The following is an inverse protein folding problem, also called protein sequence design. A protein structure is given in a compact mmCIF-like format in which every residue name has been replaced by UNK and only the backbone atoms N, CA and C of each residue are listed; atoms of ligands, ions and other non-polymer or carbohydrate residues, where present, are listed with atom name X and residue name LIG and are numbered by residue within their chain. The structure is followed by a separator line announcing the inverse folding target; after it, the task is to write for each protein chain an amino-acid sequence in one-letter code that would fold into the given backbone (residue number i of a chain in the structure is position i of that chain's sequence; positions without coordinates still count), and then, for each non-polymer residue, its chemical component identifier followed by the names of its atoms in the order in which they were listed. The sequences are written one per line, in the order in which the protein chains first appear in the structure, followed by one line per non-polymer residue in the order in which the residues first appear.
data_IF_896420796857
#
_entry.id   IF_896420796857
#
_cell.length_a   1.000
_cell.length_b   1.000
_cell.length_c   1.000
_cell.angle_alpha   90.00
_cell.angle_beta   90.00
_cell.angle_gamma   90.00
#
_symmetry.space_group_name_H-M   'P 1'
#
loop_
_entity.id
_entity.type
_entity.pdbx_description
1 polymer ?
#
# COMPACT_ATOMS: atom_id res chain seq x y z
N UNK A 1 21.62 9.43 26.64
CA UNK A 1 21.44 9.46 24.91
C UNK A 1 22.67 8.67 24.18
N UNK A 2 22.47 8.30 23.00
CA UNK A 2 23.49 7.62 21.97
C UNK A 2 23.75 8.64 21.33
N UNK A 3 25.07 8.90 21.37
CA UNK A 3 25.38 10.42 20.19
C UNK A 3 25.89 9.32 18.77
N UNK A 4 24.65 9.79 18.10
CA UNK A 4 25.42 9.55 16.31
C UNK A 4 26.49 10.11 15.97
N UNK A 5 26.91 9.00 15.85
CA UNK A 5 28.86 9.37 14.89
C UNK A 5 28.22 10.36 13.83
N UNK A 6 29.17 11.01 13.51
CA UNK A 6 29.28 12.06 11.82
C UNK A 6 29.54 11.60 11.13
N UNK A 7 29.99 10.15 10.72
CA UNK A 7 29.94 9.25 9.78
C UNK A 7 28.36 9.01 9.32
N UNK A 8 27.52 8.37 10.21
CA UNK A 8 25.96 8.04 10.29
C UNK A 8 25.12 9.13 9.72
N UNK A 9 25.56 11.14 10.26
CA UNK A 9 24.92 11.79 10.31
C UNK A 9 25.31 12.02 8.64
N UNK A 10 26.46 12.21 8.43
CA UNK A 10 26.34 12.60 6.97
C UNK A 10 26.11 11.62 6.14
N UNK A 11 26.26 10.56 5.92
CA UNK A 11 25.43 9.24 5.22
C UNK A 11 23.64 9.78 5.47
N UNK A 12 22.73 10.42 6.59
CA UNK A 12 21.68 10.51 6.43
C UNK A 12 21.01 11.49 5.60
N UNK A 13 21.77 12.60 5.87
CA UNK A 13 22.19 14.18 4.76
C UNK A 13 22.38 13.32 3.54
N UNK A 14 22.91 12.79 2.97
CA UNK A 14 22.98 12.23 1.66
C UNK A 14 21.96 11.67 1.02
N UNK A 15 21.29 10.89 2.36
CA UNK A 15 20.29 10.14 2.03
C UNK A 15 18.85 11.35 1.78
N UNK A 16 18.72 12.12 2.57
CA UNK A 16 18.01 13.39 2.54
C UNK A 16 17.76 14.48 0.63
N UNK A 17 19.23 14.53 0.72
CA UNK A 17 19.39 15.41 -0.53
C UNK A 17 18.93 14.20 -1.98
N UNK A 18 19.50 13.01 -1.78
CA UNK A 18 19.19 12.31 -2.67
C UNK A 18 17.98 11.91 -3.21
N UNK A 19 17.16 12.16 -1.76
CA UNK A 19 15.42 11.77 -1.74
C UNK A 19 15.13 13.43 -2.73
N UNK A 20 15.47 14.52 -2.08
CA UNK A 20 14.91 15.60 -2.55
C UNK A 20 15.26 15.81 -4.26
N UNK A 21 16.67 15.06 -4.52
CA UNK A 21 16.79 15.06 -6.26
C UNK A 21 15.90 14.38 -7.03
N UNK A 22 15.41 13.14 -6.39
CA UNK A 22 14.71 12.32 -7.31
C UNK A 22 13.44 12.70 -6.96
N UNK A 23 12.94 13.69 -5.79
CA UNK A 23 11.63 14.21 -6.16
C UNK A 23 11.55 15.36 -6.74
N UNK A 24 12.74 16.36 -7.37
CA UNK A 24 12.66 17.39 -7.54
C UNK A 24 12.73 17.59 -9.42
N UNK A 25 13.39 16.03 -9.60
CA UNK A 25 13.94 15.28 -10.95
C UNK A 25 13.41 14.36 -10.93
N UNK A 26 12.87 13.56 -11.34
CA UNK A 26 12.62 12.50 -11.42
C UNK A 26 13.65 11.66 -13.07
N UNK A 27 13.69 12.40 -13.36
CA UNK A 27 14.62 12.15 -14.79
C UNK A 27 15.86 11.03 -14.62
N UNK A 28 16.49 10.58 -15.32
CA UNK A 28 17.56 9.90 -15.32
C UNK A 28 18.70 10.17 -16.67
N UNK A 29 19.51 10.66 -16.78
CA UNK A 29 20.19 11.13 -17.63
C UNK A 29 19.44 11.63 -18.74
N UNK A 30 18.51 12.44 -18.23
CA UNK A 30 17.38 13.84 -18.84
C UNK A 30 15.93 13.50 -19.60
N UNK A 31 15.79 12.23 -19.44
CA UNK A 31 14.79 11.61 -19.36
C UNK A 31 13.86 11.88 -18.73
N UNK A 32 12.24 12.47 -18.82
CA UNK A 32 11.56 12.15 -17.93
C UNK A 32 11.36 10.55 -17.42
N UNK A 33 11.18 10.22 -16.13
CA UNK A 33 10.25 8.83 -15.80
C UNK A 33 9.42 8.68 -15.95
N UNK A 34 8.48 7.58 -16.00
CA UNK A 34 7.42 7.18 -15.62
C UNK A 34 7.29 6.92 -14.59
N UNK A 35 6.42 7.41 -13.44
CA UNK A 35 5.85 6.82 -12.14
C UNK A 35 4.75 6.64 -12.30
N UNK A 36 4.27 5.46 -11.58
CA UNK A 36 2.43 5.33 -11.44
C UNK A 36 2.02 5.10 -9.82
N UNK A 37 1.54 5.53 -9.49
CA UNK A 37 1.20 4.89 -7.86
C UNK A 37 0.09 4.34 -8.10
N UNK A 38 -0.09 3.10 -7.02
CA UNK A 38 -1.28 2.84 -6.09
C UNK A 38 -0.85 2.36 -4.65
N UNK A 39 -2.31 1.76 -4.30
CA UNK A 39 -2.33 1.12 -2.81
C UNK A 39 -3.36 0.37 -2.65
N UNK A 40 -3.04 -0.69 -2.15
CA UNK A 40 -4.03 -1.61 -1.82
C UNK A 40 -4.39 -1.87 -0.11
N UNK A 41 -5.70 -1.73 0.21
CA UNK A 41 -6.36 -3.03 1.59
C UNK A 41 -6.00 -4.42 1.26
N UNK A 42 -5.59 -5.12 1.59
CA UNK A 42 -6.11 -6.71 1.94
C UNK A 42 -5.60 -7.33 2.97
N UNK A 43 -7.03 -8.16 2.97
CA UNK A 43 -7.29 -8.88 4.23
C UNK A 43 -7.61 -10.39 3.54
N UNK A 44 -7.25 -11.00 3.73
CA UNK A 44 -6.96 -12.82 2.95
C UNK A 44 -7.72 -13.84 4.12
N UNK A 45 -8.31 -14.75 4.30
CA UNK A 45 -8.70 -15.85 4.98
C UNK A 45 -10.09 -15.56 6.17
N UNK A 46 -11.14 -14.50 5.27
CA UNK A 46 -11.83 -13.43 5.88
C UNK A 46 -13.10 -14.07 5.08
N UNK A 47 -13.17 -15.39 4.15
CA UNK A 47 -13.79 -15.30 3.07
C UNK A 47 -15.63 -14.99 3.82
N UNK A 48 -16.04 -15.77 4.61
CA UNK A 48 -17.67 -16.14 5.35
C UNK A 48 -18.21 -14.40 5.58
N UNK A 49 -16.97 -13.17 5.72
CA UNK A 49 -17.05 -12.54 5.93
C UNK A 49 -17.40 -11.05 4.69
N UNK A 50 -17.05 -11.41 3.42
CA UNK A 50 -17.45 -10.65 2.43
C UNK A 50 -18.33 -9.99 2.24
N UNK A 51 -19.30 -11.01 2.46
CA UNK A 51 -21.16 -10.24 2.49
C UNK A 51 -21.67 -9.26 3.01
N UNK A 52 -21.25 -9.99 4.35
CA UNK A 52 -21.07 -8.35 6.11
C UNK A 52 -20.80 -7.75 5.61
N UNK A 53 -19.09 -7.79 5.19
CA UNK A 53 -18.69 -6.22 5.17
C UNK A 53 -19.59 -5.50 4.20
N UNK A 54 -19.94 -6.03 2.99
CA UNK A 54 -20.28 -4.97 2.27
C UNK A 54 -21.81 -4.29 3.11
N UNK A 55 -22.53 -5.19 4.08
CA UNK A 55 -23.82 -4.80 4.51
C UNK A 55 -23.67 -3.66 5.48
N UNK A 56 -22.26 -4.00 5.91
CA UNK A 56 -21.84 -3.38 7.34
C UNK A 56 -21.45 -1.77 7.20
N UNK A 57 -20.55 -1.69 5.94
CA UNK A 57 -19.71 -1.25 5.66
C UNK A 57 -20.46 -0.12 4.56
N UNK A 58 -21.11 -0.48 3.67
CA UNK A 58 -21.51 -0.27 2.20
C UNK A 58 -20.22 -0.44 1.75
N UNK A 59 -19.14 -0.64 1.96
CA UNK A 59 -17.83 -0.48 0.53
C UNK A 59 -17.89 -1.62 0.24
N UNK A 60 -17.50 -1.80 -1.29
CA UNK A 60 -17.73 -3.04 -2.36
C UNK A 60 -16.13 -2.79 -2.16
N UNK A 61 -16.03 -4.16 -2.34
CA UNK A 61 -14.49 -4.65 -2.56
C UNK A 61 -14.12 -4.27 -3.66
N UNK A 62 -12.99 -3.97 -4.52
CA UNK A 62 -12.70 -3.47 -6.04
C UNK A 62 -12.27 -5.28 -6.22
N UNK A 63 -12.34 -5.96 -5.46
CA UNK A 63 -11.77 -7.78 -6.05
C UNK A 63 -12.14 -8.59 -4.47
N UNK A 64 -13.02 -9.65 -4.55
CA UNK A 64 -12.80 -10.68 -3.99
C UNK A 64 -13.07 -11.98 -4.34
N UNK A 65 -12.10 -12.80 -3.71
CA UNK A 65 -11.94 -14.15 -4.50
C UNK A 65 -12.55 -15.07 -2.84
N UNK A 66 -12.80 -16.10 -2.99
CA UNK A 66 -12.59 -17.59 -2.83
C UNK A 66 -12.01 -18.25 -2.84
N UNK A 67 -11.26 -19.18 -1.98
CA UNK A 67 -10.76 -20.11 -1.56
C UNK A 67 -11.18 -21.33 -2.99
N UNK A 68 -10.45 -21.45 -3.69
CA UNK A 68 -10.26 -22.94 -4.69
C UNK A 68 -11.40 -22.41 -6.12
N UNK A 69 -11.39 -21.01 -6.05
CA UNK A 69 -11.67 -20.28 -7.57
C UNK A 69 -10.30 -20.25 -8.09
N UNK A 70 -11.01 -20.60 -9.44
CA UNK A 70 -9.75 -20.26 -10.33
C UNK A 70 -8.93 -19.08 -10.66
N UNK A 71 -7.52 -19.36 -10.64
CA UNK A 71 -6.51 -18.25 -10.88
C UNK A 71 -5.63 -18.21 -12.26
N UNK A 72 -4.95 -17.68 -12.69
CA UNK A 72 -4.14 -17.32 -13.60
C UNK A 72 -2.84 -18.79 -13.99
N UNK A 73 -3.19 -19.31 -15.50
CA UNK A 73 -2.11 -20.68 -15.53
C UNK A 73 -3.06 -21.78 -14.94
N UNK A 74 -3.93 -22.15 -14.56
CA UNK A 74 -4.84 -23.54 -14.33
C UNK A 74 -4.69 -23.55 -12.81
N UNK A 75 -4.30 -22.46 -11.80
CA UNK A 75 -3.90 -21.87 -10.36
C UNK A 75 -5.22 -22.32 -9.87
N UNK A 76 -5.78 -22.50 -8.43
CA UNK A 76 -6.29 -21.64 -7.72
C UNK A 76 -5.90 -21.33 -6.74
N UNK A 77 -6.84 -20.14 -5.89
CA UNK A 77 -7.11 -19.50 -5.04
C UNK A 77 -7.01 -20.51 -3.70
N UNK A 78 -5.61 -19.93 -3.03
CA UNK A 78 -5.34 -21.00 -1.40
C UNK A 78 -6.12 -20.76 -0.31
N UNK A 79 -6.70 -19.50 -0.80
CA UNK A 79 -7.18 -18.38 0.26
C UNK A 79 -8.02 -17.94 -0.20
N UNK A 80 -9.41 -17.55 0.67
CA UNK A 80 -10.04 -16.08 0.31
C UNK A 80 -9.37 -14.43 0.43
N UNK A 81 -9.62 -14.33 -0.55
CA UNK A 81 -8.62 -12.64 -0.23
C UNK A 81 -10.05 -11.35 -1.16
N UNK A 82 -10.02 -10.46 0.32
CA UNK A 82 -10.59 -9.12 0.44
C UNK A 82 -9.83 -8.26 -0.68
N UNK A 83 -9.86 -7.47 -1.30
CA UNK A 83 -9.14 -6.65 -1.37
C UNK A 83 -9.92 -5.34 -2.12
N UNK A 84 -9.74 -3.83 -1.57
CA UNK A 84 -10.26 -2.82 -1.72
C UNK A 84 -8.91 -2.02 -2.73
N UNK A 85 -8.60 -1.72 -3.84
CA UNK A 85 -7.50 -0.34 -4.11
C UNK A 85 -8.50 1.10 -4.18
N UNK A 86 -7.33 1.82 -3.93
CA UNK A 86 -7.74 3.83 -3.94
C UNK A 86 -7.97 3.55 -5.72
N UNK A 87 -9.02 4.51 -5.74
CA UNK A 87 -9.75 4.51 -7.33
C UNK A 87 -9.15 5.56 -8.17
N UNK A 88 -7.74 6.47 -7.18
CA UNK A 88 -7.10 7.44 -7.77
C UNK A 88 -6.61 7.55 -9.13
N UNK A 89 -6.45 6.66 -9.43
CA UNK A 89 -5.18 6.78 -10.44
C UNK A 89 -3.55 6.56 -10.08
N UNK A 90 -3.38 6.37 -11.08
CA UNK A 90 -1.59 6.41 -11.14
C UNK A 90 -1.03 7.46 -10.70
N UNK A 91 -1.11 8.92 -11.75
CA UNK A 91 -0.72 9.61 -11.21
C UNK A 91 -0.59 10.44 -9.47
N UNK A 92 -1.72 10.24 -9.07
CA UNK A 92 -1.83 10.53 -7.67
C UNK A 92 -0.86 9.84 -7.02
N UNK A 93 -0.37 10.81 -5.50
CA UNK A 93 1.02 10.58 -5.24
C UNK A 93 0.20 8.97 -4.38
N UNK A 94 1.06 8.37 -3.54
CA UNK A 94 0.83 7.65 -2.37
C UNK A 94 0.13 7.86 -1.39
N UNK A 95 0.78 9.32 -1.02
CA UNK A 95 -0.19 9.75 0.27
C UNK A 95 -1.58 10.02 -0.13
N UNK A 96 -2.01 10.57 -1.18
CA UNK A 96 -3.34 10.36 -1.74
C UNK A 96 -4.32 9.36 -1.15
N UNK A 97 -3.54 8.50 -2.08
CA UNK A 97 -4.25 6.77 -2.31
C UNK A 97 -4.13 6.69 -0.65
N UNK A 98 -3.28 6.83 0.18
CA UNK A 98 -3.36 6.13 1.75
C UNK A 98 -4.31 6.96 2.26
N UNK A 99 -4.39 8.11 2.30
CA UNK A 99 -5.49 9.27 2.54
C UNK A 99 -6.97 8.96 2.21
N UNK A 100 -6.62 8.47 0.96
CA UNK A 100 -8.16 8.02 0.41
C UNK A 100 -8.46 6.61 1.38
N UNK A 101 -7.87 5.69 1.27
CA UNK A 101 -7.86 4.30 2.12
C UNK A 101 -8.74 4.40 2.97
N UNK A 102 -8.13 5.48 4.23
CA UNK A 102 -7.69 5.89 5.97
C UNK A 102 -9.30 6.65 5.68
N UNK A 103 -10.04 7.45 4.81
CA UNK A 103 -11.19 7.98 4.92
C UNK A 103 -12.11 7.15 4.50
N UNK A 104 -11.80 6.13 3.73
CA UNK A 104 -13.30 4.87 3.50
C UNK A 104 -12.95 4.07 4.46
N UNK A 105 -12.27 3.91 4.93
CA UNK A 105 -11.81 2.86 6.34
C UNK A 105 -12.49 3.14 7.94
N UNK A 106 -12.16 4.43 8.26
CA UNK A 106 -12.05 5.15 9.53
C UNK A 106 -12.93 5.00 10.02
N UNK A 107 -14.24 5.22 9.56
CA UNK A 107 -15.68 5.48 9.84
C UNK A 107 -16.02 4.10 10.66
N UNK A 108 -15.79 2.51 9.79
CA UNK A 108 -15.51 1.73 10.52
C UNK A 108 -14.42 0.87 10.79
N UNK A 109 -13.59 1.74 11.39
CA UNK A 109 -12.22 1.46 12.00
C UNK A 109 -12.42 -0.14 12.94
N UNK A 110 -13.26 0.09 13.89
CA UNK A 110 -13.20 -1.47 15.09
C UNK A 110 -13.91 -2.53 14.35
N UNK A 111 -14.87 -2.32 13.20
CA UNK A 111 -15.52 -3.70 12.82
C UNK A 111 -14.15 -4.12 11.45
N UNK A 112 -13.14 -3.31 11.31
CA UNK A 112 -12.24 -3.38 10.56
C UNK A 112 -10.91 -4.26 11.28
N UNK A 113 -10.52 -3.37 12.61
CA UNK A 113 -10.38 -4.22 13.78
C UNK A 113 -10.54 -6.04 13.84
N UNK A 114 -11.81 -5.85 14.15
CA UNK A 114 -12.15 -7.24 14.14
C UNK A 114 -12.41 -8.49 13.37
N UNK A 115 -11.82 -7.60 12.00
CA UNK A 115 -12.16 -8.48 10.54
C UNK A 115 -10.65 -8.75 10.11
N UNK A 116 -9.89 -8.19 11.28
CA UNK A 116 -7.94 -8.20 11.42
C UNK A 116 -7.59 -9.37 11.66
N UNK A 117 -8.55 -9.22 12.81
CA UNK A 117 -8.01 -10.20 14.35
C UNK A 117 -8.55 -11.86 13.90
N UNK A 118 -9.60 -12.14 12.84
CA UNK A 118 -10.13 -13.18 12.65
C UNK A 118 -8.95 -13.59 11.54
N UNK A 119 -8.18 -12.92 10.58
CA UNK A 119 -8.17 -12.87 9.03
C UNK A 119 -6.59 -13.63 9.61
N UNK A 120 -6.00 -14.55 8.45
CA UNK A 120 -4.96 -15.04 8.48
C UNK A 120 -3.69 -14.28 8.31
N UNK A 121 -4.15 -12.68 7.56
CA UNK A 121 -3.51 -11.87 7.08
C UNK A 121 -3.87 -10.62 6.50
N UNK A 122 -3.50 -9.34 6.84
CA UNK A 122 -3.83 -8.57 6.77
C UNK A 122 -2.91 -7.01 5.93
N UNK A 123 -2.90 -6.59 5.09
CA UNK A 123 -2.01 -6.20 4.87
C UNK A 123 -2.38 -4.73 3.91
N UNK A 124 -1.15 -3.83 4.12
CA UNK A 124 -1.19 -2.73 3.09
C UNK A 124 -0.37 -2.31 2.02
N UNK A 125 -0.52 -2.66 0.42
CA UNK A 125 -0.16 -2.86 -0.53
C UNK A 125 0.41 -1.77 -1.36
N UNK A 126 1.57 -1.23 -1.33
CA UNK A 126 2.00 0.16 -1.98
C UNK A 126 2.49 -0.40 -3.63
N UNK A 127 2.14 -0.16 -4.93
CA UNK A 127 2.39 -0.03 -5.64
C UNK A 127 3.35 1.10 -6.38
N UNK A 128 4.21 0.46 -7.57
CA UNK A 128 5.02 1.59 -8.24
C UNK A 128 5.56 0.79 -9.32
N UNK A 129 5.15 1.76 -10.45
CA UNK A 129 5.26 1.25 -11.40
C UNK A 129 6.75 2.37 -12.23
N UNK A 130 7.74 1.81 -12.30
CA UNK A 130 8.28 3.35 -13.01
C UNK A 130 9.32 2.80 -13.80
N UNK A 131 10.24 3.35 -14.46
CA UNK A 131 11.15 3.35 -15.67
C UNK A 131 12.36 3.65 -14.84
N UNK A 132 12.58 3.71 -13.68
CA UNK A 132 13.50 3.89 -13.11
C UNK A 132 14.07 2.45 -12.79
N UNK A 133 15.48 1.85 -13.12
CA UNK A 133 15.95 1.30 -12.27
C UNK A 133 15.92 0.88 -10.70
N UNK A 134 16.44 2.09 -10.34
CA UNK A 134 16.64 2.58 -8.64
C UNK A 134 14.53 3.11 -8.32
N UNK A 135 13.43 2.37 -8.46
CA UNK A 135 12.50 3.48 -7.95
C UNK A 135 12.42 3.65 -6.20
N UNK A 136 11.98 4.95 -6.50
CA UNK A 136 12.40 5.40 -5.04
C UNK A 136 10.76 5.91 -4.40
N UNK A 137 9.91 5.83 -3.62
CA UNK A 137 8.71 5.36 -2.91
C UNK A 137 9.30 6.44 -1.73
N UNK A 138 8.52 7.74 -1.61
CA UNK A 138 8.15 8.20 0.45
C UNK A 138 6.45 8.26 0.09
N UNK A 139 6.60 8.24 1.63
CA UNK A 139 5.14 8.50 2.03
C UNK A 139 5.31 9.60 3.31
N UNK A 140 4.21 10.41 3.62
CA UNK A 140 4.55 11.41 4.89
C UNK A 140 4.11 10.28 6.13
N UNK A 141 5.32 10.40 7.29
CA UNK A 141 4.30 9.89 8.48
C UNK A 141 2.86 9.91 8.69
N UNK A 142 1.97 10.99 8.58
CA UNK A 142 0.90 11.14 8.85
C UNK A 142 0.10 10.48 7.80
N UNK A 143 0.15 10.11 6.85
CA UNK A 143 0.29 8.87 5.60
C UNK A 143 -0.18 7.44 6.12
N UNK A 144 0.79 7.19 7.07
CA UNK A 144 0.86 5.80 7.70
C UNK A 144 -0.26 5.82 8.42
N UNK A 145 -0.84 6.74 8.99
CA UNK A 145 -2.00 6.59 10.10
C UNK A 145 -2.82 4.83 10.29
N UNK A 146 -3.01 4.91 9.16
CA UNK A 146 -3.93 3.64 8.73
C UNK A 146 -3.12 2.07 9.08
N UNK A 147 -1.79 2.08 9.17
CA UNK A 147 -1.06 0.90 9.42
C UNK A 147 -1.18 0.95 10.91
N UNK A 148 -0.55 2.34 11.48
CA UNK A 148 -1.03 2.33 13.04
C UNK A 148 -2.15 1.71 13.70
N UNK A 149 -3.42 2.22 13.05
CA UNK A 149 -4.52 1.97 13.91
C UNK A 149 -5.43 1.09 13.63
N UNK A 150 -4.76 0.24 12.94
CA UNK A 150 -5.30 -1.09 11.92
C UNK A 150 -4.20 -2.29 12.21
N UNK A 151 -3.26 -1.93 12.63
CA UNK A 151 -2.21 -2.77 13.01
C UNK A 151 -1.38 -3.79 11.95
N UNK A 152 -1.63 -2.86 10.60
CA UNK A 152 -1.78 -3.95 9.37
C UNK A 152 -0.03 -3.87 9.52
N UNK A 153 0.34 -5.26 8.30
CA UNK A 153 1.64 -5.12 7.65
C UNK A 153 1.42 -4.38 6.60
N UNK A 154 3.03 -4.17 6.01
CA UNK A 154 2.89 -2.82 4.83
C UNK A 154 3.60 -3.96 3.80
N UNK A 155 3.64 -3.91 2.20
CA UNK A 155 3.73 -4.82 1.53
C UNK A 155 4.32 -3.78 0.15
N UNK A 156 5.36 -4.18 -0.50
CA UNK A 156 5.76 -2.95 -1.45
C UNK A 156 5.60 -3.92 -3.01
N UNK A 157 5.44 -3.63 -4.37
CA UNK A 157 5.10 -4.09 -5.17
C UNK A 157 5.85 -3.01 -6.20
N UNK A 158 7.05 -3.03 -6.90
CA UNK A 158 7.68 -2.86 -7.43
C UNK A 158 7.70 -3.43 -8.94
N UNK A 159 7.25 -2.29 -10.02
CA UNK A 159 7.17 -2.90 -11.33
C UNK A 159 8.48 -1.60 -12.03
N UNK A 160 9.40 -2.45 -12.01
CA UNK A 160 10.71 -1.49 -13.19
C UNK A 160 10.44 -2.11 -14.74
N UNK A 161 10.43 -1.48 -15.68
CA UNK A 161 10.73 -1.32 -17.49
C UNK A 161 11.78 -1.07 -17.91
#
# INVERSE_FOLDING_TARGET
MARISTKVRRRAERGVRRRDKILADPAYRGTPRLYRFDASLRIAGIGEQHDAMQLRTGIEPTHAVRKGEPRFAGKRWQEDLWLLNSPLGGVASLDAHLQWLWQTIAPHQDYFRQLIALSSSAELVLGCFSESPYPYLTVESDSLHLLRELKLGVSFNFTCV
#
